data_IF_180264325632
#
_entry.id   IF_180264325632
#
_cell.length_a   1.000
_cell.length_b   1.000
_cell.length_c   1.000
_cell.angle_alpha   90.00
_cell.angle_beta   90.00
_cell.angle_gamma   90.00
#
_symmetry.space_group_name_H-M   'P 1'
#
loop_
_entity.id
_entity.type
_entity.pdbx_description
1 polymer ?
#
# COMPACT_ATOMS: atom_id res chain seq x y z
N UNK A 1 -28.73 18.21 28.62
CA UNK A 1 -28.27 17.23 29.48
C UNK A 1 -26.63 16.86 29.20
N UNK A 2 -26.09 17.26 30.98
CA UNK A 2 -24.48 17.27 30.69
C UNK A 2 -24.39 15.71 31.03
N UNK A 3 -23.10 15.79 29.68
CA UNK A 3 -22.57 14.07 29.47
C UNK A 3 -21.14 14.34 30.58
N UNK A 4 -21.14 13.32 31.26
CA UNK A 4 -20.00 12.74 32.00
C UNK A 4 -19.15 11.66 31.19
N UNK A 5 -18.00 11.73 31.61
CA UNK A 5 -17.24 11.02 30.96
C UNK A 5 -17.10 9.46 31.97
N UNK A 6 -17.85 8.35 31.71
CA UNK A 6 -17.74 7.82 32.82
C UNK A 6 -16.17 6.05 32.64
N UNK A 7 -16.34 6.50 31.17
CA UNK A 7 -14.49 5.73 31.10
C UNK A 7 -13.65 5.86 29.99
N UNK A 8 -12.89 5.29 29.23
CA UNK A 8 -12.40 5.63 28.11
C UNK A 8 -12.15 3.92 27.42
N UNK A 9 -12.88 4.49 26.29
CA UNK A 9 -13.12 3.09 25.17
C UNK A 9 -11.79 2.26 24.98
N UNK A 10 -11.38 0.75 25.65
CA UNK A 10 -10.29 -0.04 25.52
C UNK A 10 -10.09 0.00 23.90
N UNK A 11 -10.34 0.01 23.40
CA UNK A 11 -9.91 -0.20 22.14
C UNK A 11 -10.09 0.80 21.33
N UNK A 12 -10.89 2.30 21.28
CA UNK A 12 -10.39 3.83 20.58
C UNK A 12 -9.70 4.49 21.34
N UNK A 13 -9.03 4.21 22.64
CA UNK A 13 -9.04 4.95 23.67
C UNK A 13 -10.31 6.77 23.73
N UNK A 14 -11.29 6.54 23.15
CA UNK A 14 -12.49 7.36 22.74
C UNK A 14 -12.73 7.35 24.43
N UNK A 15 -13.27 8.83 24.60
CA UNK A 15 -14.44 9.27 25.83
C UNK A 15 -15.47 8.08 25.83
N UNK A 16 -15.97 7.11 26.48
CA UNK A 16 -17.24 7.06 26.93
C UNK A 16 -18.26 7.96 27.49
N UNK A 17 -19.47 8.70 26.94
CA UNK A 17 -20.06 9.18 27.77
C UNK A 17 -21.55 8.80 28.29
N UNK A 18 -21.82 8.59 29.57
CA UNK A 18 -23.17 8.32 30.06
C UNK A 18 -23.74 9.59 30.92
N UNK A 19 -24.83 9.36 31.42
CA UNK A 19 -25.44 10.12 31.93
C UNK A 19 -26.75 8.89 33.31
N UNK A 20 -27.17 9.19 33.67
CA UNK A 20 -27.86 8.21 34.84
C UNK A 20 -29.57 8.16 34.62
N UNK A 21 -30.01 8.99 33.52
CA UNK A 21 -31.40 8.50 32.86
C UNK A 21 -30.77 7.66 31.28
N UNK A 22 -29.90 7.28 31.22
CA UNK A 22 -29.48 6.31 30.09
C UNK A 22 -29.33 4.95 30.59
N UNK A 23 -29.16 4.91 31.85
CA UNK A 23 -28.87 3.14 32.36
C UNK A 23 -30.24 2.45 33.05
N UNK A 24 -29.85 1.21 32.72
CA UNK A 24 -31.19 0.48 32.57
C UNK A 24 -32.57 1.01 32.60
N UNK A 25 -32.47 1.76 31.42
CA UNK A 25 -34.44 2.11 31.00
C UNK A 25 -34.88 1.30 30.62
N UNK A 26 -35.98 1.17 31.81
CA UNK A 26 -37.30 0.17 31.55
C UNK A 26 -38.18 0.86 30.33
N UNK A 27 -38.08 0.15 29.45
CA UNK A 27 -39.51 0.09 28.38
C UNK A 27 -40.59 -0.74 28.75
N UNK A 28 -40.65 -1.38 29.36
CA UNK A 28 -42.17 -2.09 29.75
C UNK A 28 -41.58 -3.89 30.05
N UNK A 29 -42.58 -4.26 30.68
CA UNK A 29 -42.31 -5.96 30.66
C UNK A 29 -41.52 -6.62 31.06
N UNK A 30 -40.42 -6.01 31.83
CA UNK A 30 -38.99 -6.48 32.22
C UNK A 30 -38.17 -6.17 30.66
N UNK A 31 -38.27 -5.23 29.97
CA UNK A 31 -37.13 -4.97 28.71
C UNK A 31 -36.58 -3.91 29.18
N UNK A 32 -34.94 -3.44 29.64
CA UNK A 32 -34.37 -2.43 30.00
C UNK A 32 -33.07 -2.20 29.06
N UNK A 33 -33.13 -1.12 28.71
CA UNK A 33 -31.57 -0.60 28.00
C UNK A 33 -30.75 0.22 28.35
N UNK A 34 -29.54 -0.09 28.18
CA UNK A 34 -28.24 1.11 28.76
C UNK A 34 -28.19 1.57 27.15
N UNK A 35 -27.99 3.16 27.50
CA UNK A 35 -27.58 3.91 26.22
C UNK A 35 -25.73 4.09 26.82
N UNK A 36 -24.76 4.86 25.61
CA UNK A 36 -23.74 4.77 26.06
C UNK A 36 -22.82 5.38 25.16
N UNK A 37 -22.15 6.99 25.02
CA UNK A 37 -21.76 7.60 23.68
C UNK A 37 -20.09 7.31 23.60
N UNK A 38 -19.74 6.82 22.74
CA UNK A 38 -18.28 6.29 22.65
C UNK A 38 -18.00 7.68 21.60
N UNK A 39 -16.90 8.33 22.12
CA UNK A 39 -16.26 9.59 21.70
C UNK A 39 -17.45 10.69 21.07
N UNK A 40 -17.50 11.11 19.92
CA UNK A 40 -18.54 12.07 18.98
C UNK A 40 -20.05 10.66 18.41
N UNK A 41 -19.86 9.81 18.12
CA UNK A 41 -20.01 9.91 16.64
C UNK A 41 -20.73 7.32 16.97
N UNK A 42 -20.21 7.19 17.94
CA UNK A 42 -20.61 5.49 17.98
C UNK A 42 -21.41 5.65 19.15
N UNK A 43 -22.94 5.36 18.75
CA UNK A 43 -23.72 4.80 20.16
C UNK A 43 -23.63 3.87 20.47
N UNK A 44 -23.56 3.27 21.29
CA UNK A 44 -23.44 1.66 22.16
C UNK A 44 -24.61 1.52 23.14
N UNK A 45 -25.37 0.24 22.65
CA UNK A 45 -26.79 0.19 22.99
C UNK A 45 -26.94 -0.88 23.63
N UNK A 46 -27.02 -1.33 25.05
CA UNK A 46 -26.68 -2.54 25.60
C UNK A 46 -28.53 -2.85 25.91
N UNK A 47 -29.25 -3.92 25.08
CA UNK A 47 -30.46 -4.21 25.55
C UNK A 47 -30.53 -5.57 26.82
N UNK A 48 -31.64 -5.87 27.62
CA UNK A 48 -31.99 -6.47 28.46
C UNK A 48 -33.11 -6.89 28.41
N UNK A 49 -33.28 -8.41 28.96
CA UNK A 49 -34.36 -9.25 28.75
C UNK A 49 -35.53 -9.35 27.54
N UNK A 50 -36.59 -9.54 27.36
CA UNK A 50 -37.25 -9.89 26.35
C UNK A 50 -38.33 -8.82 25.89
N UNK A 51 -37.93 -8.26 24.33
CA UNK A 51 -38.51 -7.14 23.52
C UNK A 51 -39.91 -7.85 22.72
N UNK A 52 -41.04 -7.27 23.14
CA UNK A 52 -42.27 -7.29 21.96
C UNK A 52 -42.00 -6.20 21.16
N UNK A 53 -43.14 -6.30 20.01
CA UNK A 53 -43.27 -5.46 19.38
C UNK A 53 -43.20 -3.19 20.14
N UNK A 54 -44.13 -3.42 20.80
CA UNK A 54 -44.69 -2.62 21.62
C UNK A 54 -43.41 -2.04 22.87
N UNK A 55 -42.39 -2.62 23.24
CA UNK A 55 -40.98 -2.67 23.78
C UNK A 55 -40.12 -1.84 23.05
N UNK A 56 -40.32 -2.46 21.46
CA UNK A 56 -39.56 -1.94 20.61
C UNK A 56 -39.81 -0.95 20.05
N UNK A 57 -41.24 0.03 19.92
CA UNK A 57 -40.97 1.24 19.86
C UNK A 57 -41.02 1.92 21.29
N UNK A 58 -41.17 1.82 21.96
CA UNK A 58 -40.95 2.64 23.13
C UNK A 58 -39.07 2.45 23.53
N UNK A 59 -38.34 1.57 22.85
CA UNK A 59 -36.74 1.72 22.25
C UNK A 59 -36.17 2.68 21.77
N UNK A 60 -37.15 2.77 20.19
CA UNK A 60 -36.88 3.72 19.11
C UNK A 60 -36.99 4.63 19.65
N UNK A 61 -38.33 5.64 20.50
CA UNK A 61 -38.71 6.30 20.94
C UNK A 61 -37.49 7.24 21.88
N UNK A 62 -37.18 5.89 23.11
CA UNK A 62 -36.31 6.82 23.90
C UNK A 62 -34.68 6.97 23.25
N UNK A 63 -34.55 5.69 22.34
CA UNK A 63 -33.34 5.98 21.58
C UNK A 63 -33.47 7.55 20.86
N UNK A 64 -34.37 8.23 20.01
CA UNK A 64 -34.60 9.49 19.42
C UNK A 64 -34.43 10.58 20.37
N UNK A 65 -34.69 10.06 21.61
CA UNK A 65 -34.20 11.33 22.84
C UNK A 65 -32.80 11.04 23.17
N UNK A 66 -31.79 9.92 23.42
CA UNK A 66 -30.38 10.11 23.49
C UNK A 66 -30.01 10.67 22.42
N UNK A 67 -30.33 10.22 21.07
CA UNK A 67 -29.38 10.98 19.88
C UNK A 67 -29.64 12.20 20.28
N UNK A 68 -30.83 12.94 19.95
CA UNK A 68 -31.13 14.27 20.18
C UNK A 68 -29.91 14.85 21.71
N UNK A 69 -29.91 14.66 22.61
CA UNK A 69 -29.49 14.75 23.90
C UNK A 69 -27.63 14.56 23.41
N UNK A 70 -27.52 13.83 22.69
CA UNK A 70 -26.06 13.64 22.16
C UNK A 70 -25.79 14.60 20.72
N UNK A 71 -26.66 15.66 20.32
CA UNK A 71 -26.29 15.90 19.34
C UNK A 71 -26.14 15.46 17.91
N UNK A 72 -26.63 14.20 18.12
CA UNK A 72 -26.55 13.30 16.86
C UNK A 72 -27.99 13.58 15.77
N UNK A 73 -29.03 13.97 16.21
CA UNK A 73 -29.99 13.76 15.75
C UNK A 73 -30.11 14.91 14.06
N UNK A 74 -30.19 13.78 13.16
CA UNK A 74 -30.00 14.07 11.70
C UNK A 74 -28.94 14.25 11.53
N UNK A 75 -27.19 13.85 12.07
CA UNK A 75 -26.08 14.11 11.92
C UNK A 75 -25.75 12.39 11.26
N UNK A 76 -24.69 12.50 10.80
CA UNK A 76 -23.69 11.34 10.94
C UNK A 76 -23.20 10.49 12.27
N UNK A 77 -24.25 8.94 11.95
CA UNK A 77 -22.98 8.41 13.07
C UNK A 77 -23.23 6.56 12.91
N UNK A 78 -22.57 5.92 13.64
CA UNK A 78 -21.96 4.47 13.73
C UNK A 78 -22.91 4.45 15.18
N UNK A 79 -23.97 3.08 15.54
CA UNK A 79 -24.13 1.72 16.37
C UNK A 79 -23.87 0.91 16.30
N UNK A 80 -23.11 0.43 17.66
CA UNK A 80 -22.83 -0.45 17.96
C UNK A 80 -23.14 -1.70 19.51
N UNK A 81 -24.19 -2.98 19.11
CA UNK A 81 -25.17 -3.64 20.49
C UNK A 81 -24.71 -4.56 20.95
N UNK A 82 -24.60 -4.04 22.29
CA UNK A 82 -24.50 -5.91 23.31
C UNK A 82 -25.36 -6.46 23.60
N UNK A 83 -25.31 -7.94 23.08
CA UNK A 83 -26.47 -8.70 23.41
C UNK A 83 -26.09 -9.77 24.11
N UNK A 84 -25.16 -9.58 25.28
CA UNK A 84 -24.38 -10.34 26.48
C UNK A 84 -25.98 -10.68 26.84
N UNK A 85 -26.90 -9.65 27.27
CA UNK A 85 -27.79 -9.37 28.55
C UNK A 85 -29.29 -10.07 27.87
N UNK A 86 -28.99 -10.27 26.33
CA UNK A 86 -29.87 -10.36 25.43
C UNK A 86 -30.60 -12.07 25.26
N UNK A 87 -31.37 -12.62 26.20
CA UNK A 87 -31.21 -13.97 26.24
C UNK A 87 -32.55 -14.62 26.09
N UNK A 88 -33.84 -13.20 24.87
CA UNK A 88 -34.95 -13.87 24.47
C UNK A 88 -34.95 -13.42 22.80
N UNK A 89 -35.58 -14.57 22.34
CA UNK A 89 -35.76 -14.78 21.18
C UNK A 89 -36.75 -13.68 20.62
N UNK A 90 -36.21 -12.61 19.93
CA UNK A 90 -37.34 -11.01 19.43
C UNK A 90 -38.89 -12.51 18.56
N UNK A 91 -39.89 -11.76 18.89
CA UNK A 91 -40.92 -12.40 18.39
C UNK A 91 -40.75 -11.68 16.67
N UNK A 92 -41.66 -12.30 15.71
CA UNK A 92 -41.70 -12.16 14.03
C UNK A 92 -41.63 -10.37 13.98
N UNK A 93 -42.92 -9.86 14.40
CA UNK A 93 -42.82 -8.44 14.73
C UNK A 93 -42.29 -8.05 15.47
N UNK A 94 -41.68 -8.06 16.56
CA UNK A 94 -40.35 -7.10 16.79
C UNK A 94 -39.72 -6.92 16.00
N UNK A 95 -39.11 -8.73 15.39
CA UNK A 95 -37.95 -7.96 14.19
C UNK A 95 -38.54 -7.42 12.86
N UNK A 96 -40.00 -7.11 12.73
CA UNK A 96 -39.90 -6.76 11.48
C UNK A 96 -40.12 -5.17 12.00
N UNK A 97 -40.53 -4.37 12.99
CA UNK A 97 -40.49 -3.05 13.76
C UNK A 97 -39.29 -2.61 13.87
N UNK A 98 -38.33 -3.68 14.59
CA UNK A 98 -36.49 -3.33 14.31
C UNK A 98 -36.43 -3.19 12.95
N UNK A 99 -36.45 -4.02 11.91
CA UNK A 99 -35.75 -3.87 10.65
C UNK A 99 -36.94 -2.46 9.80
N UNK A 100 -37.95 -2.34 9.92
CA UNK A 100 -38.63 -0.61 9.62
C UNK A 100 -37.87 0.61 10.27
N UNK A 101 -37.53 0.33 11.48
CA UNK A 101 -36.91 1.53 12.30
C UNK A 101 -35.63 1.58 12.05
N UNK A 102 -34.58 0.31 11.51
CA UNK A 102 -33.37 0.71 11.12
C UNK A 102 -33.97 0.92 9.42
N UNK A 103 -34.31 0.81 8.90
CA UNK A 103 -34.34 1.05 7.22
C UNK A 103 -34.79 2.96 7.84
N UNK A 104 -35.69 3.66 8.77
CA UNK A 104 -35.94 4.46 8.86
C UNK A 104 -34.71 5.40 9.59
N UNK A 105 -33.88 4.95 10.56
CA UNK A 105 -32.62 5.66 11.35
C UNK A 105 -31.33 5.15 9.78
N UNK A 106 -31.35 4.40 9.03
CA UNK A 106 -30.11 5.03 7.83
C UNK A 106 -30.69 5.92 6.67
N UNK A 107 -31.85 6.03 6.70
CA UNK A 107 -32.19 7.25 6.15
C UNK A 107 -31.77 9.17 7.16
N UNK A 108 -31.61 8.61 8.18
CA UNK A 108 -31.43 10.04 9.48
C UNK A 108 -30.52 9.91 9.93
N UNK A 109 -28.97 9.19 9.26
CA UNK A 109 -27.89 9.21 9.74
C UNK A 109 -26.59 8.11 10.50
N UNK A 110 -27.90 7.20 10.49
CA UNK A 110 -27.47 5.75 10.48
C UNK A 110 -26.44 5.30 9.95
N UNK A 111 -25.00 5.51 9.60
CA UNK A 111 -23.94 4.84 8.83
C UNK A 111 -23.72 3.29 8.71
N UNK A 112 -23.73 2.28 10.04
CA UNK A 112 -23.23 1.51 10.19
C UNK A 112 -23.88 0.94 11.78
N UNK A 113 -24.54 -0.22 11.39
CA UNK A 113 -24.76 -1.02 12.82
C UNK A 113 -24.14 -2.50 13.16
N UNK A 114 -23.54 -2.88 14.00
CA UNK A 114 -22.54 -3.73 14.90
C UNK A 114 -23.41 -4.45 15.96
N UNK A 115 -23.73 -5.29 15.81
CA UNK A 115 -23.76 -6.51 16.92
C UNK A 115 -22.70 -7.23 17.51
N UNK A 116 -22.59 -7.38 18.65
CA UNK A 116 -21.82 -8.27 18.96
C UNK A 116 -22.40 -9.19 20.33
N UNK A 117 -21.31 -10.23 20.94
CA UNK A 117 -21.80 -10.96 21.69
C UNK A 117 -23.09 -11.68 22.11
N UNK A 118 -24.29 -11.78 20.47
CA UNK A 118 -24.93 -12.21 20.52
C UNK A 118 -24.92 -13.75 20.72
N UNK A 119 -26.26 -14.50 21.32
CA UNK A 119 -26.68 -15.93 20.58
C UNK A 119 -26.52 -15.98 19.09
N UNK A 120 -26.20 -17.53 18.65
CA UNK A 120 -26.50 -17.69 17.44
C UNK A 120 -27.63 -17.36 16.80
N UNK A 121 -28.79 -17.23 17.35
CA UNK A 121 -29.93 -17.51 16.73
C UNK A 121 -29.78 -16.02 16.08
N UNK A 122 -29.80 -14.82 17.23
CA UNK A 122 -29.89 -13.52 16.95
C UNK A 122 -28.92 -12.85 15.77
N UNK A 123 -27.63 -13.88 15.92
CA UNK A 123 -26.54 -13.44 14.86
C UNK A 123 -27.05 -14.05 12.96
N UNK A 124 -27.58 -15.26 13.03
CA UNK A 124 -28.76 -15.56 11.80
C UNK A 124 -29.66 -14.65 11.45
N UNK A 125 -30.30 -14.53 12.57
CA UNK A 125 -31.59 -13.33 12.18
C UNK A 125 -30.61 -12.01 11.75
N UNK A 126 -30.24 -11.52 12.57
CA UNK A 126 -29.41 -10.47 12.01
C UNK A 126 -28.69 -9.77 10.35
N UNK A 127 -28.54 -11.39 10.65
CA UNK A 127 -27.27 -11.29 8.91
C UNK A 127 -27.82 -11.87 7.62
N UNK A 128 -29.64 -12.32 8.23
CA UNK A 128 -30.18 -12.89 7.02
C UNK A 128 -31.03 -11.56 6.91
N UNK A 129 -31.72 -10.67 7.89
CA UNK A 129 -32.57 -9.92 7.63
C UNK A 129 -31.57 -8.37 6.61
N UNK A 130 -30.46 -8.51 7.26
CA UNK A 130 -29.40 -7.25 6.48
C UNK A 130 -29.26 -7.56 5.27
N UNK A 131 -29.34 -8.97 4.92
CA UNK A 131 -28.82 -9.48 3.17
C UNK A 131 -30.45 -9.39 2.73
N UNK A 132 -31.14 -9.94 3.36
CA UNK A 132 -32.66 -10.00 2.54
C UNK A 132 -33.22 -8.88 2.12
N UNK A 133 -33.33 -7.63 3.02
CA UNK A 133 -33.69 -6.30 2.80
C UNK A 133 -33.23 -5.02 2.51
N UNK A 134 -31.48 -5.13 2.77
CA UNK A 134 -30.63 -4.50 1.80
C UNK A 134 -31.28 -3.05 2.93
N UNK A 135 -30.40 -3.09 4.15
CA UNK A 135 -30.69 -1.53 4.98
C UNK A 135 -29.88 -0.59 4.49
N UNK A 136 -29.31 -0.87 3.08
CA UNK A 136 -28.18 0.67 2.53
C UNK A 136 -26.89 0.73 2.96
N UNK A 137 -27.04 0.56 4.51
CA UNK A 137 -25.82 0.56 5.30
C UNK A 137 -24.86 -0.89 5.52
N UNK A 138 -23.72 -0.90 5.80
CA UNK A 138 -22.82 -1.87 6.93
C UNK A 138 -24.15 -2.49 8.06
N UNK A 139 -24.08 -3.53 8.14
CA UNK A 139 -24.63 -4.17 9.17
C UNK A 139 -24.58 -5.37 9.11
N UNK A 140 -24.60 -5.91 10.35
CA UNK A 140 -24.11 -7.69 10.76
C UNK A 140 -23.47 -7.55 12.30
N UNK A 141 -23.80 -9.04 12.71
CA UNK A 141 -23.24 -9.22 14.01
C UNK A 141 -21.55 -9.69 13.83
N UNK A 142 -20.86 -9.20 15.00
CA UNK A 142 -19.21 -9.28 14.93
C UNK A 142 -18.96 -10.23 16.25
N UNK A 143 -17.67 -10.96 16.11
CA UNK A 143 -17.52 -11.64 17.34
C UNK A 143 -17.07 -11.07 18.68
N UNK A 144 -17.19 -9.67 18.68
CA UNK A 144 -16.49 -8.96 19.94
C UNK A 144 -16.81 -7.20 20.01
N UNK A 145 -16.43 -6.87 21.10
CA UNK A 145 -16.42 -5.45 21.46
C UNK A 145 -15.68 -4.96 20.18
N UNK A 146 -14.32 -5.58 20.39
CA UNK A 146 -13.49 -4.98 19.81
C UNK A 146 -13.25 -5.02 18.15
N UNK A 147 -14.02 -6.05 17.64
CA UNK A 147 -14.68 -5.44 16.27
C UNK A 147 -15.57 -4.70 15.90
N UNK A 148 -16.37 -4.21 16.80
CA UNK A 148 -17.61 -3.55 16.46
C UNK A 148 -17.18 -2.13 16.28
N UNK A 149 -16.47 -1.65 17.38
CA UNK A 149 -16.18 -0.60 17.50
C UNK A 149 -14.84 -0.33 16.26
N UNK A 150 -13.98 -1.19 15.82
CA UNK A 150 -12.78 -0.92 14.83
C UNK A 150 -14.10 -0.66 13.87
N UNK A 151 -15.25 -1.75 13.40
CA UNK A 151 -15.26 -1.30 11.94
C UNK A 151 -16.44 -0.32 12.08
N UNK A 152 -17.31 0.30 13.40
CA UNK A 152 -18.05 1.44 13.11
C UNK A 152 -17.37 2.48 13.29
N UNK A 153 -15.86 2.52 13.65
CA UNK A 153 -14.74 3.82 13.31
C UNK A 153 -13.98 3.36 11.76
N UNK A 154 -14.42 2.05 11.09
CA UNK A 154 -13.73 2.67 10.02
C UNK A 154 -14.71 3.17 9.05
N UNK A 155 -16.21 2.80 9.21
CA UNK A 155 -17.04 3.28 8.29
C UNK A 155 -17.44 4.87 8.34
N UNK A 156 -17.18 5.63 9.60
CA UNK A 156 -16.74 6.97 9.98
C UNK A 156 -16.35 7.30 9.55
N UNK A 157 -14.43 6.71 9.40
CA UNK A 157 -13.49 7.76 9.01
C UNK A 157 -13.79 7.74 7.47
N UNK A 158 -14.20 6.65 6.79
CA UNK A 158 -14.51 6.55 5.42
C UNK A 158 -15.46 7.17 4.70
N UNK A 159 -16.18 7.83 5.39
CA UNK A 159 -17.22 8.84 5.32
C UNK A 159 -17.21 10.27 5.46
N UNK A 160 -15.56 10.38 5.85
CA UNK A 160 -15.10 11.72 6.10
C UNK A 160 -15.50 12.16 7.73
N UNK A 161 -15.64 11.26 9.21
CA UNK A 161 -16.28 12.03 9.96
C UNK A 161 -14.69 11.90 10.56
N UNK A 162 -14.43 12.69 11.40
CA UNK A 162 -12.89 12.88 12.42
C UNK A 162 -13.64 12.19 13.41
N UNK A 163 -12.74 11.24 14.02
CA UNK A 163 -13.45 10.33 15.23
C UNK A 163 -12.68 10.87 16.25
N UNK A 164 -11.91 12.34 16.25
CA UNK A 164 -11.27 12.54 17.21
C UNK A 164 -9.53 11.64 17.86
N UNK A 165 -9.11 10.86 17.11
CA UNK A 165 -7.97 9.97 17.35
C UNK A 165 -7.27 9.90 16.14
N UNK A 166 -6.27 10.62 15.80
CA UNK A 166 -5.12 10.03 15.18
C UNK A 166 -4.90 8.37 15.69
N UNK A 167 -4.89 7.68 14.48
CA UNK A 167 -4.20 6.08 14.84
C UNK A 167 -2.66 7.31 14.70
N UNK A 168 -2.02 6.08 15.70
CA UNK A 168 -0.35 6.70 15.57
C UNK A 168 0.22 6.47 14.45
N UNK A 169 0.05 7.28 13.50
CA UNK A 169 0.29 7.84 12.12
C UNK A 169 1.80 8.45 12.26
N UNK A 170 2.83 7.76 12.48
CA UNK A 170 4.08 8.79 12.62
C UNK A 170 4.17 9.12 10.53
N UNK A 171 4.31 10.65 10.59
CA UNK A 171 4.27 10.89 9.15
C UNK A 171 5.51 11.90 8.97
N UNK A 172 6.56 11.49 8.18
CA UNK A 172 7.83 12.01 8.14
C UNK A 172 7.65 12.86 6.77
N UNK A 173 8.47 13.98 6.70
CA UNK A 173 9.06 14.67 5.38
C UNK A 173 10.63 15.03 5.67
N UNK A 174 11.30 14.97 5.11
CA UNK A 174 13.37 15.57 5.08
C UNK A 174 12.88 16.93 4.75
N UNK A 175 13.63 18.17 5.65
CA UNK A 175 13.72 19.30 5.09
C UNK A 175 13.30 19.76 3.82
N UNK A 176 14.45 19.00 3.44
CA UNK A 176 14.10 19.56 1.60
C UNK A 176 12.72 19.42 0.91
N UNK A 177 12.10 18.45 1.50
CA UNK A 177 10.41 17.59 1.37
C UNK A 177 10.84 17.02 -0.09
N UNK A 178 12.10 16.80 -0.58
CA UNK A 178 12.14 15.47 -1.64
C UNK A 178 11.87 14.03 -1.16
N UNK A 179 11.61 13.59 0.10
CA UNK A 179 11.28 12.13 0.72
C UNK A 179 9.99 12.77 1.82
N UNK A 180 9.07 11.52 1.89
CA UNK A 180 8.14 12.15 2.77
C UNK A 180 7.75 10.57 2.96
N UNK A 181 7.72 9.73 4.16
CA UNK A 181 6.81 8.62 4.27
C UNK A 181 5.91 9.02 5.22
N UNK A 182 5.12 8.19 5.37
CA UNK A 182 3.92 7.58 6.61
C UNK A 182 3.66 6.10 7.04
N UNK A 183 3.93 5.81 8.13
CA UNK A 183 3.58 4.52 9.13
C UNK A 183 2.44 4.76 10.03
N UNK A 184 1.67 3.56 9.81
CA UNK A 184 0.35 3.51 10.50
C UNK A 184 0.29 2.13 11.25
N UNK A 185 -0.56 1.46 11.98
CA UNK A 185 -1.22 0.58 11.96
C UNK A 185 -2.79 0.34 10.98
N UNK A 186 -3.44 -0.23 9.99
CA UNK A 186 -4.28 0.33 9.60
C UNK A 186 -5.71 -0.40 10.42
N UNK A 187 -5.27 -2.00 11.07
CA UNK A 187 -6.06 -2.43 12.64
C UNK A 187 -5.01 -3.25 13.13
N UNK A 188 -5.51 -4.18 13.84
CA UNK A 188 -4.74 -5.01 14.75
C UNK A 188 -3.49 -5.93 14.37
N UNK A 189 -3.51 -6.37 12.74
CA UNK A 189 -2.99 -7.12 12.02
C UNK A 189 -2.06 -6.98 10.89
N UNK A 190 -2.43 -5.96 10.63
CA UNK A 190 -2.25 -5.05 9.22
C UNK A 190 -1.13 -3.60 9.59
N UNK A 191 0.40 -3.79 9.38
CA UNK A 191 1.09 -2.86 9.51
C UNK A 191 1.40 -2.27 7.91
N UNK A 192 1.34 -0.84 8.18
CA UNK A 192 1.02 0.11 6.74
C UNK A 192 1.67 0.83 6.93
N UNK A 193 3.00 1.11 5.54
CA UNK A 193 3.74 2.41 5.60
C UNK A 193 3.82 2.64 4.09
N UNK A 194 3.68 4.23 3.05
CA UNK A 194 3.77 4.78 2.29
C UNK A 194 5.25 5.33 2.24
N UNK A 195 5.79 5.37 1.13
CA UNK A 195 6.98 6.28 0.76
C UNK A 195 6.94 7.05 -0.71
N UNK A 196 6.88 8.15 -0.61
CA UNK A 196 6.80 9.31 -1.82
C UNK A 196 8.55 10.03 -1.91
N UNK A 197 9.03 10.11 -2.81
CA UNK A 197 9.88 11.36 -3.22
C UNK A 197 11.09 10.49 -3.34
N UNK A 198 12.43 11.05 -3.66
CA UNK A 198 13.48 10.48 -3.67
C UNK A 198 14.47 9.62 -2.26
N UNK A 199 14.02 8.95 -2.26
CA UNK A 199 14.53 8.07 -1.06
C UNK A 199 16.45 8.53 -0.43
N UNK A 200 17.01 9.50 0.23
CA UNK A 200 18.69 9.81 0.56
C UNK A 200 19.03 8.65 1.71
N UNK A 201 20.08 8.42 1.61
CA UNK A 201 20.79 7.46 2.70
C UNK A 201 19.93 7.72 4.11
N UNK A 202 20.50 9.22 4.31
CA UNK A 202 20.01 9.50 5.60
C UNK A 202 18.73 9.27 6.32
N UNK A 203 17.50 9.76 5.23
CA UNK A 203 16.06 9.13 5.16
C UNK A 203 16.29 7.73 5.62
N UNK A 204 16.59 6.82 4.82
CA UNK A 204 16.28 5.62 5.01
C UNK A 204 16.77 5.23 6.59
N UNK A 205 17.64 5.75 6.78
CA UNK A 205 18.26 5.04 8.25
C UNK A 205 17.03 5.60 9.71
N UNK A 206 16.50 7.15 9.14
CA UNK A 206 15.33 7.70 9.97
C UNK A 206 14.05 6.25 9.66
N UNK A 207 13.88 6.53 8.77
CA UNK A 207 12.49 5.78 8.65
C UNK A 207 13.05 4.22 9.05
N UNK A 208 14.40 3.39 8.99
CA UNK A 208 14.20 2.17 10.28
C UNK A 208 13.65 2.53 11.79
N UNK A 209 14.22 3.64 12.02
CA UNK A 209 14.08 3.93 13.42
C UNK A 209 12.72 3.80 13.94
N UNK A 210 11.91 5.04 12.97
CA UNK A 210 10.65 4.80 13.06
C UNK A 210 9.57 3.85 12.97
N UNK A 211 10.29 3.35 12.00
CA UNK A 211 9.50 1.78 11.86
C UNK A 211 9.33 0.94 13.05
N UNK A 212 10.71 0.71 13.46
CA UNK A 212 11.58 -0.43 14.78
C UNK A 212 10.35 0.22 15.59
N UNK A 213 9.99 1.79 16.05
CA UNK A 213 9.97 1.99 17.02
C UNK A 213 8.38 1.56 16.92
N UNK A 214 7.36 2.02 15.96
CA UNK A 214 6.30 1.78 15.69
C UNK A 214 5.54 0.49 15.75
N UNK A 215 6.46 -0.70 15.39
CA UNK A 215 6.19 -1.72 15.34
C UNK A 215 6.72 -2.22 17.23
N UNK A 216 7.72 -1.94 17.50
CA UNK A 216 7.75 -1.91 19.19
C UNK A 216 6.62 -1.80 19.94
N UNK A 217 5.85 -0.91 19.58
CA UNK A 217 4.70 -0.31 20.53
C UNK A 217 3.70 -1.45 20.44
N UNK A 218 3.84 -2.23 19.57
CA UNK A 218 2.74 -3.74 19.80
C UNK A 218 3.16 -4.57 20.10
N UNK A 219 3.02 -5.20 21.03
CA UNK A 219 3.40 -7.07 21.64
C UNK A 219 3.53 -7.79 20.56
N UNK A 220 5.21 -7.82 20.25
CA UNK A 220 5.53 -8.71 18.89
C UNK A 220 5.11 -10.50 18.78
N UNK A 221 4.18 -10.66 19.50
CA UNK A 221 3.83 -12.14 19.65
C UNK A 221 2.44 -12.04 19.09
N UNK A 222 1.97 -10.90 17.85
CA UNK A 222 0.84 -10.99 16.78
C UNK A 222 1.66 -11.24 15.38
N UNK A 223 1.14 -12.41 15.20
CA UNK A 223 1.69 -12.13 13.62
C UNK A 223 0.72 -11.34 13.00
N UNK A 224 1.33 -10.51 12.43
CA UNK A 224 0.73 -9.43 11.34
C UNK A 224 0.88 -9.57 9.79
N UNK A 225 0.52 -8.53 9.06
CA UNK A 225 0.84 -8.78 7.58
C UNK A 225 1.15 -6.88 7.54
N UNK A 226 2.03 -7.26 6.12
CA UNK A 226 2.29 -5.79 5.82
C UNK A 226 2.35 -5.39 4.34
N UNK A 227 1.81 -3.86 4.94
CA UNK A 227 1.07 -3.32 3.68
C UNK A 227 2.26 -2.37 3.36
N UNK A 228 3.00 -2.10 1.95
CA UNK A 228 4.18 -0.96 1.67
C UNK A 228 3.67 -0.46 0.52
N UNK A 229 3.25 0.73 0.23
CA UNK A 229 2.94 1.46 -0.88
C UNK A 229 4.21 2.71 -1.09
N UNK A 230 4.13 2.19 -2.32
CA UNK A 230 5.68 2.40 -2.83
C UNK A 230 5.19 3.38 -4.68
N UNK A 231 4.08 3.86 -4.05
CA UNK A 231 3.28 4.27 -5.52
C UNK A 231 4.14 5.94 -5.74
N UNK A 232 4.47 6.63 -4.85
CA UNK A 232 5.25 7.27 -5.09
C UNK A 232 6.65 7.89 -4.82
N UNK A 233 7.18 6.54 -4.81
CA UNK A 233 8.75 6.47 -5.04
C UNK A 233 9.57 6.33 -5.74
N UNK A 234 10.30 7.25 -5.85
CA UNK A 234 11.46 7.26 -7.18
C UNK A 234 12.69 6.78 -6.54
N UNK A 235 12.80 6.05 -7.19
CA UNK A 235 14.56 5.18 -6.95
C UNK A 235 15.25 5.75 -8.00
N UNK A 236 15.89 6.09 -8.30
CA UNK A 236 17.36 6.21 -9.05
C UNK A 236 18.71 5.97 -9.26
N UNK A 237 19.19 5.28 -7.95
CA UNK A 237 20.22 4.48 -7.85
C UNK A 237 20.29 3.24 -7.26
N UNK A 238 21.41 2.11 -8.31
CA UNK A 238 21.17 1.03 -7.78
C UNK A 238 21.54 0.74 -6.15
N UNK A 239 23.21 1.70 -5.74
CA UNK A 239 23.08 1.45 -4.34
C UNK A 239 22.28 1.46 -3.71
N UNK A 240 20.88 2.47 -3.48
CA UNK A 240 19.69 2.35 -2.27
C UNK A 240 19.17 1.47 -2.80
N UNK A 241 18.85 0.76 -4.13
CA UNK A 241 18.58 -0.88 -4.49
C UNK A 241 18.67 -1.81 -3.36
N UNK A 242 20.53 -1.79 -2.95
CA UNK A 242 20.83 -2.84 -2.17
C UNK A 242 20.79 -2.69 -1.02
N UNK A 243 20.87 -1.37 -0.44
CA UNK A 243 20.62 -1.16 0.98
C UNK A 243 18.91 -1.03 1.27
N UNK A 244 18.11 -0.64 0.52
CA UNK A 244 16.66 -0.81 0.63
C UNK A 244 16.54 -2.69 0.71
N UNK A 245 17.13 -3.19 -0.03
CA UNK A 245 16.77 -4.63 -0.07
C UNK A 245 17.11 -5.11 1.54
N UNK A 246 18.22 -4.83 1.85
CA UNK A 246 19.12 -5.22 3.50
C UNK A 246 18.38 -4.21 4.26
N UNK A 247 17.42 -3.22 3.95
CA UNK A 247 16.80 -2.99 4.78
C UNK A 247 15.08 -3.68 4.95
N UNK A 248 14.31 -4.67 3.83
CA UNK A 248 13.59 -5.53 3.97
C UNK A 248 13.85 -6.66 4.65
N UNK A 249 14.93 -6.79 4.36
CA UNK A 249 15.88 -8.47 4.88
C UNK A 249 16.13 -8.00 6.58
N UNK A 250 16.27 -6.96 6.97
CA UNK A 250 16.57 -6.72 8.30
C UNK A 250 15.29 -6.82 9.15
N UNK A 251 13.92 -5.93 8.68
CA UNK A 251 12.97 -5.57 9.17
C UNK A 251 12.44 -7.51 9.11
N UNK A 252 12.38 -8.12 8.42
CA UNK A 252 11.92 -8.86 8.09
C UNK A 252 12.35 -10.04 9.49
N UNK A 253 13.75 -10.25 9.57
CA UNK A 253 14.55 -10.92 10.34
C UNK A 253 13.52 -10.55 11.85
N UNK A 254 13.61 -9.25 12.40
CA UNK A 254 13.07 -8.56 13.48
C UNK A 254 11.94 -8.55 14.11
N UNK A 255 10.89 -8.91 12.88
CA UNK A 255 9.60 -9.15 12.90
C UNK A 255 8.90 -9.68 11.88
N UNK A 256 8.92 -11.03 11.63
CA UNK A 256 8.26 -12.00 10.76
C UNK A 256 6.84 -11.47 10.36
N UNK A 257 6.90 -11.33 9.42
CA UNK A 257 5.22 -10.97 8.66
C UNK A 257 4.46 -12.51 8.35
N UNK A 258 3.32 -12.63 8.50
CA UNK A 258 2.83 -13.66 7.83
C UNK A 258 2.79 -13.59 6.03
N UNK A 259 2.76 -12.20 5.67
CA UNK A 259 2.73 -11.96 4.15
C UNK A 259 2.77 -10.63 4.30
N UNK A 260 3.48 -10.06 2.93
CA UNK A 260 4.19 -8.96 2.82
C UNK A 260 3.51 -8.59 1.36
N UNK A 261 2.66 -7.50 1.23
CA UNK A 261 1.57 -6.83 0.52
C UNK A 261 2.83 -5.95 -0.37
N UNK A 262 2.37 -5.23 -1.53
CA UNK A 262 3.44 -3.65 -2.05
C UNK A 262 2.38 -3.52 -3.20
N UNK A 263 2.08 -2.35 -3.12
CA UNK A 263 1.60 -1.68 -4.09
C UNK A 263 2.77 -0.30 -5.05
N UNK A 264 2.91 -0.96 -5.87
CA UNK A 264 3.81 -0.21 -7.09
C UNK A 264 2.86 -0.03 -8.51
N UNK A 265 3.43 1.36 -8.65
CA UNK A 265 2.80 1.33 -10.34
C UNK A 265 3.72 1.63 -11.08
N UNK A 266 5.32 1.64 -10.88
CA UNK A 266 6.50 1.95 -11.52
C UNK A 266 6.73 0.72 -12.34
N UNK A 267 6.41 0.30 -13.58
CA UNK A 267 7.18 -0.99 -14.24
C UNK A 267 8.37 -1.56 -14.11
N UNK A 268 9.31 -0.20 -13.80
CA UNK A 268 10.80 -0.47 -13.69
C UNK A 268 11.16 -0.91 -12.32
N UNK A 269 10.08 -0.29 -11.21
CA UNK A 269 10.44 -0.86 -9.90
C UNK A 269 9.37 -1.97 -9.38
N UNK A 270 8.73 -2.56 -9.94
CA UNK A 270 8.30 -3.56 -10.12
C UNK A 270 8.81 -5.12 -10.63
N UNK A 271 9.50 -4.46 -11.41
CA UNK A 271 10.71 -5.60 -12.21
C UNK A 271 11.92 -5.95 -11.30
N UNK A 272 12.03 -4.42 -10.45
CA UNK A 272 13.14 -4.94 -9.59
C UNK A 272 12.96 -5.34 -8.28
N UNK A 273 11.81 -5.21 -7.72
CA UNK A 273 11.30 -6.24 -6.74
C UNK A 273 11.32 -7.46 -6.99
N UNK A 274 10.59 -7.55 -7.85
CA UNK A 274 10.98 -9.21 -8.42
C UNK A 274 11.79 -10.23 -9.06
N UNK A 275 12.87 -9.33 -9.43
CA UNK A 275 14.35 -9.95 -9.16
C UNK A 275 14.91 -10.10 -7.81
N UNK A 276 14.13 -9.35 -6.98
CA UNK A 276 14.66 -9.15 -5.55
C UNK A 276 13.98 -10.03 -4.59
N UNK A 277 12.95 -10.92 -5.11
CA UNK A 277 11.50 -11.56 -4.40
C UNK A 277 12.40 -12.77 -3.59
N UNK A 278 13.41 -13.71 -4.94
CA UNK A 278 13.87 -14.80 -4.39
C UNK A 278 14.86 -14.59 -2.90
N UNK A 279 15.27 -13.54 -3.06
CA UNK A 279 16.19 -13.31 -1.73
C UNK A 279 15.96 -12.68 -0.10
N UNK A 280 14.02 -12.43 -0.76
CA UNK A 280 13.63 -12.55 0.50
C UNK A 280 12.98 -13.44 1.58
N UNK A 281 13.06 -13.60 2.82
CA UNK A 281 13.05 -14.60 3.40
C UNK A 281 11.21 -15.09 3.79
N UNK A 282 10.46 -13.85 3.00
CA UNK A 282 9.12 -13.70 3.29
C UNK A 282 8.39 -13.86 1.97
N UNK A 283 6.92 -14.28 2.21
CA UNK A 283 6.22 -14.69 0.77
C UNK A 283 5.34 -12.99 0.55
N UNK A 284 6.70 -12.35 -0.79
CA UNK A 284 6.01 -11.03 -0.83
C UNK A 284 4.43 -10.94 -2.26
N UNK A 285 3.98 -10.31 -1.79
CA UNK A 285 3.24 -10.19 -3.29
C UNK A 285 2.58 -8.69 -4.04
N UNK A 286 3.14 -8.57 -4.85
CA UNK A 286 2.52 -7.35 -5.80
C UNK A 286 0.98 -7.34 -6.22
N UNK A 287 0.21 -5.90 -5.59
CA UNK A 287 -1.14 -5.53 -5.63
C UNK A 287 -0.76 -4.34 -6.35
N UNK A 288 -2.48 -4.13 -7.19
CA UNK A 288 -2.73 -2.99 -7.55
C UNK A 288 -3.12 -1.77 -6.20
N UNK A 289 -3.76 -2.27 -5.51
CA UNK A 289 -4.02 -1.38 -4.21
C UNK A 289 -3.99 -1.71 -3.34
N UNK A 290 -4.40 -0.42 -2.23
CA UNK A 290 -4.68 -1.15 -0.91
C UNK A 290 -5.65 -2.39 -0.50
N UNK A 291 -6.78 -1.66 -1.23
CA UNK A 291 -8.08 -2.59 -1.39
C UNK A 291 -7.88 -4.15 -1.81
N UNK A 292 -7.07 -4.17 -2.87
CA UNK A 292 -6.78 -5.51 -3.30
C UNK A 292 -5.76 -6.52 -2.31
N UNK A 293 -4.81 -5.78 -1.47
CA UNK A 293 -4.45 -6.50 -0.67
C UNK A 293 -5.11 -6.73 1.02
N UNK A 294 -6.42 -6.11 0.86
CA UNK A 294 -7.16 -6.35 2.44
C UNK A 294 -7.89 -7.29 1.97
N UNK A 295 -8.39 -7.36 0.53
CA UNK A 295 -8.77 -8.10 0.17
C UNK A 295 -8.38 -9.58 0.28
N UNK A 296 -6.78 -9.91 0.13
CA UNK A 296 -6.37 -11.24 -0.13
C UNK A 296 -6.07 -11.47 1.18
N UNK A 297 -5.59 -10.26 1.95
CA UNK A 297 -5.42 -10.67 3.42
C UNK A 297 -6.87 -11.24 4.34
N UNK A 298 -7.67 -10.71 4.12
CA UNK A 298 -9.24 -11.89 4.17
C UNK A 298 -9.25 -12.52 3.83
N UNK A 299 -9.10 -13.13 2.76
CA UNK A 299 -9.22 -14.37 2.17
C UNK A 299 -7.98 -15.32 3.14
N UNK A 300 -7.16 -15.12 2.68
CA UNK A 300 -5.92 -15.51 3.73
C UNK A 300 -6.44 -16.24 5.14
N UNK A 301 -6.95 -15.31 5.94
CA UNK A 301 -7.13 -15.53 7.26
C UNK A 301 -8.26 -16.31 7.29
N UNK A 302 -9.14 -16.32 6.06
CA UNK A 302 -10.35 -17.19 6.26
C UNK A 302 -9.72 -18.51 5.32
N UNK A 303 -8.98 -18.58 5.04
CA UNK A 303 -8.65 -20.15 3.83
C UNK A 303 -7.39 -21.12 4.75
N UNK A 304 -7.59 -20.55 5.93
CA UNK A 304 -6.51 -21.83 6.79
C UNK A 304 -6.61 -23.25 6.18
N UNK A 305 -7.00 -23.50 5.41
CA UNK A 305 -6.70 -24.72 4.48
C UNK A 305 -6.63 -25.52 3.17
N UNK A 306 -6.19 -24.57 2.66
CA UNK A 306 -6.47 -25.62 1.07
C UNK A 306 -5.04 -25.36 0.70
N UNK A 307 -4.81 -26.30 0.10
CA UNK A 307 -3.09 -26.24 -0.36
C UNK A 307 -2.96 -25.76 -1.63
N UNK A 308 -1.75 -25.17 -2.53
CA UNK A 308 -1.95 -24.75 -3.70
C UNK A 308 -1.72 -25.39 -4.66
N UNK A 309 -2.14 -24.66 -5.75
CA UNK A 309 -2.60 -24.79 -7.48
C UNK A 309 -1.81 -26.11 -7.97
N UNK A 310 -2.17 -27.23 -8.81
CA UNK A 310 -1.39 -28.13 -9.41
C UNK A 310 -0.87 -27.37 -10.90
N UNK A 311 0.03 -27.57 -11.18
CA UNK A 311 0.27 -26.80 -12.53
C UNK A 311 0.23 -28.34 -13.47
N UNK A 312 -0.41 -27.79 -14.59
CA UNK A 312 -0.56 -28.76 -15.73
C UNK A 312 0.41 -28.58 -16.67
N UNK A 313 0.61 -29.55 -17.74
CA UNK A 313 1.19 -31.19 -18.53
C UNK A 313 2.38 -30.49 -19.02
N UNK A 314 3.57 -30.54 -19.28
CA UNK A 314 4.97 -30.20 -19.80
C UNK A 314 5.71 -28.85 -19.33
N UNK A 315 6.34 -29.68 -18.04
CA UNK A 315 7.31 -28.89 -17.48
C UNK A 315 8.17 -28.39 -18.29
N UNK A 316 9.08 -29.15 -18.88
CA UNK A 316 10.09 -29.36 -19.85
C UNK A 316 10.23 -28.36 -20.81
N UNK A 317 8.85 -28.04 -21.36
CA UNK A 317 8.92 -26.98 -22.67
C UNK A 317 9.07 -25.74 -21.98
N UNK A 318 8.62 -25.58 -20.82
CA UNK A 318 9.00 -24.05 -20.16
C UNK A 318 10.38 -24.01 -19.55
N UNK A 319 11.32 -25.08 -19.12
CA UNK A 319 12.25 -25.23 -18.71
C UNK A 319 13.39 -25.02 -20.21
N UNK A 320 12.79 -25.46 -21.03
CA UNK A 320 14.11 -24.98 -21.89
C UNK A 320 13.65 -23.53 -22.82
N UNK A 321 12.49 -23.21 -22.37
CA UNK A 321 12.30 -21.25 -23.12
C UNK A 321 13.25 -20.84 -21.95
N UNK A 322 13.18 -20.95 -20.86
CA UNK A 322 13.87 -20.53 -19.79
C UNK A 322 15.18 -20.49 -20.20
N UNK A 323 15.80 -21.58 -20.31
CA UNK A 323 17.56 -21.60 -20.24
C UNK A 323 17.71 -21.49 -21.88
N UNK A 324 16.90 -21.17 -22.59
CA UNK A 324 16.85 -20.62 -23.88
C UNK A 324 17.66 -18.81 -23.55
N UNK A 325 16.62 -18.52 -22.54
CA UNK A 325 16.34 -16.67 -22.28
C UNK A 325 17.89 -16.57 -21.61
N UNK A 326 18.25 -17.61 -20.26
CA UNK A 326 19.28 -17.15 -19.23
C UNK A 326 20.46 -17.56 -20.75
N UNK A 327 20.71 -18.76 -21.67
CA UNK A 327 21.79 -18.54 -22.18
C UNK A 327 22.48 -17.54 -23.10
N UNK A 328 20.80 -16.52 -23.62
CA UNK A 328 20.40 -15.35 -24.46
C UNK A 328 21.48 -14.36 -23.48
N UNK A 329 21.03 -13.87 -22.17
CA UNK A 329 21.53 -13.46 -21.55
C UNK A 329 23.56 -13.22 -21.67
N UNK A 330 24.01 -14.76 -21.68
CA UNK A 330 25.21 -15.12 -21.05
C UNK A 330 25.94 -14.86 -22.27
N UNK A 331 25.44 -15.37 -23.16
CA UNK A 331 26.56 -15.66 -24.65
C UNK A 331 26.55 -14.20 -25.83
N UNK A 332 26.67 -12.21 -25.21
CA UNK A 332 26.39 -11.68 -25.75
C UNK A 332 25.48 -11.13 -26.98
N UNK A 333 26.18 -10.70 -28.23
CA UNK A 333 25.59 -9.97 -29.19
C UNK A 333 25.07 -11.25 -30.16
N UNK A 334 25.69 -12.57 -30.14
CA UNK A 334 25.81 -13.63 -31.13
C UNK A 334 24.59 -14.87 -31.07
N UNK A 335 23.88 -14.03 -29.72
CA UNK A 335 22.95 -15.84 -29.17
C UNK A 335 21.55 -15.46 -29.80
N UNK A 336 20.93 -16.66 -30.10
CA UNK A 336 19.80 -16.37 -30.90
C UNK A 336 18.38 -15.57 -29.76
N UNK A 337 18.02 -14.80 -30.13
CA UNK A 337 17.12 -14.05 -29.49
C UNK A 337 15.93 -14.88 -29.46
N UNK A 338 15.24 -15.09 -28.28
CA UNK A 338 14.34 -16.14 -27.86
C UNK A 338 13.10 -15.32 -28.32
N UNK A 339 12.21 -15.86 -28.75
CA UNK A 339 10.52 -15.67 -29.18
C UNK A 339 10.02 -14.80 -28.06
N UNK A 340 9.10 -14.20 -28.53
CA UNK A 340 8.67 -13.29 -27.32
C UNK A 340 7.46 -14.12 -26.86
N UNK A 341 7.31 -13.89 -25.46
CA UNK A 341 6.42 -14.95 -24.51
C UNK A 341 5.43 -14.33 -24.19
N UNK A 342 3.96 -15.02 -24.23
CA UNK A 342 2.91 -14.62 -24.13
C UNK A 342 3.05 -14.31 -22.30
N UNK A 343 1.45 -13.81 -22.40
CA UNK A 343 1.58 -13.12 -20.96
C UNK A 343 1.08 -14.38 -19.83
N UNK A 344 0.97 -15.37 -20.62
CA UNK A 344 -0.19 -16.57 -20.14
C UNK A 344 1.21 -17.59 -19.45
N UNK A 345 2.36 -17.93 -19.81
CA UNK A 345 3.52 -18.45 -19.73
C UNK A 345 3.73 -18.12 -18.40
N UNK A 346 3.90 -19.66 -17.97
CA UNK A 346 4.39 -19.76 -16.41
C UNK A 346 5.77 -18.98 -15.84
N UNK A 347 6.30 -19.24 -16.90
CA UNK A 347 7.50 -18.19 -16.68
C UNK A 347 7.74 -17.38 -17.33
N UNK A 348 6.47 -16.57 -17.75
CA UNK A 348 6.74 -14.78 -18.12
C UNK A 348 7.39 -13.83 -17.33
N UNK A 349 6.86 -13.79 -16.14
CA UNK A 349 7.32 -12.69 -15.02
C UNK A 349 8.76 -12.86 -14.78
N UNK A 350 9.49 -14.05 -15.53
CA UNK A 350 10.75 -14.35 -15.17
C UNK A 350 11.48 -13.78 -16.22
N UNK A 351 11.01 -14.88 -17.55
CA UNK A 351 11.74 -14.38 -18.77
C UNK A 351 11.73 -12.58 -18.94
N UNK A 352 10.68 -12.01 -18.70
CA UNK A 352 10.37 -10.49 -18.85
C UNK A 352 11.68 -9.90 -18.16
N UNK A 353 11.50 -10.20 -16.51
CA UNK A 353 12.63 -9.60 -16.25
C UNK A 353 14.12 -9.85 -16.74
N UNK A 354 14.71 -10.88 -16.78
CA UNK A 354 15.69 -11.51 -17.74
C UNK A 354 15.82 -10.75 -18.98
N UNK A 355 15.10 -10.37 -19.15
CA UNK A 355 14.74 -9.65 -20.97
C UNK A 355 15.41 -7.79 -20.73
N UNK A 356 14.72 -7.33 -19.33
CA UNK A 356 15.08 -6.31 -18.76
C UNK A 356 16.32 -6.03 -18.25
N UNK A 357 16.80 -7.33 -17.46
CA UNK A 357 18.54 -7.16 -17.05
C UNK A 357 19.61 -7.20 -18.05
N UNK A 358 18.99 -7.90 -18.94
CA UNK A 358 19.88 -7.92 -20.63
C UNK A 358 19.79 -6.54 -21.20
N UNK A 359 18.37 -5.74 -21.23
CA UNK A 359 18.13 -4.34 -21.70
C UNK A 359 19.51 -3.14 -20.78
N UNK A 360 19.37 -3.68 -19.39
CA UNK A 360 20.05 -2.86 -18.55
C UNK A 360 21.73 -2.99 -18.64
N UNK A 361 22.70 -4.46 -19.00
CA UNK A 361 23.41 -4.74 -19.32
C UNK A 361 24.13 -4.46 -20.50
N UNK A 362 23.15 -4.31 -21.33
CA UNK A 362 23.37 -4.32 -22.87
C UNK A 362 23.53 -2.15 -22.86
N UNK A 363 22.55 -1.61 -22.10
CA UNK A 363 22.54 0.00 -21.81
C UNK A 363 24.43 0.05 -20.87
N UNK A 364 24.24 -0.55 -19.94
CA UNK A 364 25.82 -0.13 -19.37
C UNK A 364 26.96 -1.12 -20.05
N UNK A 365 27.10 -2.01 -21.46
CA UNK A 365 28.23 -1.73 -22.44
C UNK A 365 28.40 -0.92 -23.34
N UNK A 366 27.09 -0.36 -23.48
CA UNK A 366 26.73 0.99 -24.49
C UNK A 366 26.78 2.33 -24.05
N UNK A 367 26.86 2.62 -22.76
CA UNK A 367 27.02 3.65 -21.85
C UNK A 367 28.21 4.26 -20.86
N UNK A 368 28.68 5.28 -20.66
CA UNK A 368 30.14 5.46 -19.98
C UNK A 368 29.41 5.96 -18.42
N UNK A 369 29.58 5.15 -17.64
CA UNK A 369 28.93 4.65 -16.53
C UNK A 369 29.17 6.33 -15.69
N UNK A 370 30.12 7.63 -15.70
CA UNK A 370 30.61 8.35 -15.67
C UNK A 370 30.11 9.51 -16.24
N UNK A 371 29.92 9.68 -17.72
CA UNK A 371 29.11 10.87 -18.26
C UNK A 371 27.59 10.78 -18.60
N UNK A 372 27.25 9.27 -18.39
CA UNK A 372 25.78 8.87 -18.78
C UNK A 372 25.96 8.97 -20.47
N UNK A 373 27.10 9.43 -21.33
CA UNK A 373 26.83 9.29 -22.61
C UNK A 373 27.35 7.36 -23.23
N UNK A 374 26.32 7.81 -24.93
CA UNK A 374 27.14 6.48 -25.34
C UNK A 374 28.39 6.29 -25.49
N UNK A 375 28.91 5.40 -25.31
CA UNK A 375 30.54 4.80 -25.30
C UNK A 375 30.96 4.47 -26.65
N UNK A 376 32.18 4.39 -26.72
CA UNK A 376 32.57 3.60 -27.84
C UNK A 376 32.29 2.84 -28.70
N UNK A 377 31.73 1.54 -27.87
CA UNK A 377 31.15 0.13 -29.02
C UNK A 377 29.86 1.28 -29.11
N UNK A 378 28.58 1.57 -28.42
CA UNK A 378 27.61 2.21 -29.21
C UNK A 378 28.12 3.26 -30.17
N UNK A 379 29.04 3.74 -30.34
CA UNK A 379 29.79 4.66 -31.50
C UNK A 379 29.81 3.54 -32.65
N UNK A 380 30.61 2.94 -32.49
CA UNK A 380 30.66 1.84 -33.46
C UNK A 380 29.50 0.62 -34.39
N UNK A 381 28.58 1.02 -33.11
CA UNK A 381 27.23 0.19 -33.91
C UNK A 381 26.55 1.03 -34.64
N UNK A 382 26.90 2.14 -34.39
CA UNK A 382 25.55 3.40 -34.48
C UNK A 382 26.34 3.66 -35.93
N UNK A 383 27.21 3.41 -36.19
CA UNK A 383 28.24 3.65 -37.18
C UNK A 383 28.03 2.55 -38.52
N UNK A 384 27.66 1.47 -38.31
CA UNK A 384 27.50 0.10 -39.14
C UNK A 384 26.28 0.41 -39.41
N UNK A 385 26.39 0.70 -40.71
CA UNK A 385 25.15 1.06 -42.01
C UNK A 385 24.53 2.14 -42.21
N UNK A 386 25.55 3.57 -41.33
CA UNK A 386 25.19 4.65 -42.17
C UNK A 386 25.50 5.34 -43.39
N UNK A 387 24.93 5.61 -43.90
CA UNK A 387 25.83 6.76 -45.17
C UNK A 387 25.92 8.15 -44.99
N UNK A 388 26.65 9.25 -45.77
CA UNK A 388 26.97 10.37 -45.84
C UNK A 388 26.79 11.09 -44.27
N UNK A 389 27.80 10.65 -43.36
CA UNK A 389 28.14 10.93 -42.08
C UNK A 389 29.09 12.00 -41.75
N UNK A 390 29.08 12.77 -41.48
CA UNK A 390 29.51 13.67 -40.63
C UNK A 390 30.49 13.39 -39.37
N UNK A 391 31.51 13.34 -38.99
CA UNK A 391 31.66 12.35 -37.83
C UNK A 391 32.96 14.09 -37.03
N UNK A 392 32.59 14.42 -36.16
CA UNK A 392 33.54 15.54 -35.26
C UNK A 392 33.89 15.60 -34.43
N UNK A 393 35.03 14.84 -33.86
CA UNK A 393 35.80 14.51 -32.83
C UNK A 393 36.19 15.84 -32.10
N UNK A 394 36.22 15.28 -30.78
CA UNK A 394 36.41 16.56 -29.50
C UNK A 394 37.34 16.26 -28.52
N UNK A 395 38.24 16.81 -28.15
CA UNK A 395 39.43 16.58 -27.52
C UNK A 395 39.67 17.46 -26.54
N UNK A 396 39.31 17.58 -25.20
CA UNK A 396 39.91 18.23 -24.08
C UNK A 396 41.00 18.44 -24.18
N UNK A 397 42.01 19.60 -24.39
CA UNK A 397 43.48 19.95 -24.50
C UNK A 397 43.72 19.86 -23.30
N UNK A 398 45.45 19.72 -23.23
CA UNK A 398 46.20 19.58 -21.79
C UNK A 398 45.73 18.70 -20.62
N UNK A 399 44.37 17.81 -20.58
CA UNK A 399 44.07 16.87 -19.73
C UNK A 399 44.79 16.27 -18.95
N UNK A 400 45.61 15.65 -19.66
CA UNK A 400 46.79 14.84 -19.10
C UNK A 400 47.58 15.70 -17.81
N UNK A 401 47.73 16.79 -18.01
CA UNK A 401 48.56 18.12 -17.55
C UNK A 401 47.88 18.35 -16.59
N UNK A 402 46.20 18.50 -16.21
CA UNK A 402 45.98 18.65 -15.21
C UNK A 402 45.27 17.44 -14.74
N UNK A 403 45.32 16.47 -15.10
CA UNK A 403 45.29 15.13 -14.05
C UNK A 403 46.29 15.02 -13.40
N UNK A 404 47.73 15.47 -13.70
CA UNK A 404 49.27 14.84 -13.17
C UNK A 404 48.47 16.17 -11.57
N UNK A 405 48.52 17.41 -12.24
CA UNK A 405 48.49 18.39 -11.32
C UNK A 405 47.78 18.43 -9.80
N UNK A 406 46.17 17.98 -10.36
CA UNK A 406 45.38 18.12 -9.74
C UNK A 406 44.73 16.62 -8.79
N UNK A 407 45.06 15.65 -9.76
CA UNK A 407 44.77 14.16 -9.21
C UNK A 407 43.20 14.03 -10.20
N UNK A 408 43.06 12.98 -9.76
CA UNK A 408 41.57 11.83 -10.28
C UNK A 408 40.48 12.17 -10.18
N UNK A 409 39.84 13.22 -9.00
CA UNK A 409 38.65 13.60 -8.51
C UNK A 409 38.42 14.70 -9.51
N UNK A 410 39.46 15.65 -9.33
CA UNK A 410 39.47 16.98 -9.98
C UNK A 410 38.86 16.95 -11.88
N UNK A 411 40.06 16.16 -11.95
CA UNK A 411 39.85 15.90 -13.96
C UNK A 411 38.65 14.85 -13.76
N UNK A 412 38.28 14.24 -12.95
CA UNK A 412 36.95 13.56 -13.46
C UNK A 412 35.85 14.84 -13.67
N UNK A 413 35.94 15.65 -12.67
CA UNK A 413 35.11 16.47 -12.27
C UNK A 413 34.82 17.73 -13.75
N UNK A 414 35.99 17.66 -14.36
CA UNK A 414 36.45 18.77 -15.68
C UNK A 414 35.56 17.65 -17.12
N UNK A 415 36.11 16.26 -16.43
CA UNK A 415 34.91 15.88 -17.93
C UNK A 415 33.49 15.61 -17.55
N UNK A 416 33.19 15.53 -16.43
CA UNK A 416 31.66 15.24 -16.35
C UNK A 416 31.13 17.06 -16.94
N UNK A 417 31.74 17.91 -16.13
CA UNK A 417 31.12 19.24 -16.84
C UNK A 417 31.51 19.14 -18.35
N UNK A 418 32.10 18.89 -18.76
CA UNK A 418 32.92 19.19 -20.34
C UNK A 418 31.56 18.65 -20.85
N UNK A 419 31.45 16.93 -20.67
CA UNK A 419 29.93 15.95 -21.11
C UNK A 419 28.55 16.81 -21.29
N UNK A 420 28.51 17.49 -19.42
CA UNK A 420 27.21 18.20 -19.71
C UNK A 420 26.86 19.48 -20.41
N UNK A 421 28.04 19.95 -20.40
CA UNK A 421 27.98 21.20 -21.70
C UNK A 421 28.47 20.32 -23.33
N UNK A 422 28.66 19.84 -23.43
CA UNK A 422 28.58 18.89 -24.80
C UNK A 422 27.37 18.92 -25.05
N UNK A 423 26.44 17.74 -24.12
CA UNK A 423 24.60 17.62 -24.15
C UNK A 423 24.26 18.94 -24.66
N UNK A 424 24.44 19.70 -23.99
CA UNK A 424 23.65 20.85 -24.00
C UNK A 424 24.04 21.44 -25.68
N UNK A 425 25.18 21.97 -25.84
CA UNK A 425 25.13 22.40 -27.06
C UNK A 425 25.66 21.51 -28.59
N UNK A 426 25.18 20.56 -28.51
CA UNK A 426 24.60 19.23 -29.47
C UNK A 426 23.21 18.84 -29.58
N UNK A 427 22.31 19.44 -28.69
CA UNK A 427 20.99 19.09 -28.42
C UNK A 427 20.87 19.32 -29.93
N UNK A 428 20.20 18.55 -30.45
CA UNK A 428 19.81 18.65 -32.20
C UNK A 428 20.58 18.65 -33.24
N UNK A 429 21.93 18.54 -32.82
CA UNK A 429 22.85 19.21 -34.14
C UNK A 429 23.57 17.27 -34.24
N UNK A 430 22.94 16.44 -33.64
CA UNK A 430 23.47 14.84 -33.82
C UNK A 430 23.55 14.33 -31.93
N UNK A 431 24.15 13.03 -32.77
CA UNK A 431 24.20 12.38 -31.35
C UNK A 431 25.98 12.31 -30.96
N UNK A 432 25.84 12.29 -29.54
CA UNK A 432 27.17 12.53 -28.68
C UNK A 432 27.79 11.05 -28.18
N UNK A 433 29.14 11.06 -28.25
CA UNK A 433 29.39 9.59 -27.63
C UNK A 433 30.92 9.98 -27.17
N UNK A 434 30.93 9.10 -25.94
CA UNK A 434 32.10 9.51 -25.03
C UNK A 434 33.35 8.26 -25.85
N UNK A 435 34.85 8.25 -25.77
CA UNK A 435 35.61 7.47 -26.95
C UNK A 435 36.46 6.59 -25.90
N UNK A 436 36.97 8.12 -25.21
CA UNK A 436 38.03 7.96 -24.18
C UNK A 436 37.55 9.01 -22.94
N UNK A 437 38.98 8.88 -22.00
CA UNK A 437 38.63 9.81 -20.51
C UNK A 437 38.61 11.30 -21.09
N UNK A 438 39.17 11.91 -22.04
CA UNK A 438 39.41 13.30 -22.42
C UNK A 438 38.37 13.38 -24.30
N UNK A 439 38.16 12.19 -24.48
CA UNK A 439 38.02 12.39 -26.11
C UNK A 439 35.89 12.42 -26.32
N UNK A 440 35.38 12.82 -27.14
CA UNK A 440 33.89 13.00 -27.66
C UNK A 440 33.85 12.54 -29.09
N UNK A 441 32.98 11.93 -29.52
CA UNK A 441 32.75 12.39 -30.89
C UNK A 441 30.82 12.93 -31.15
N UNK A 442 30.83 13.56 -31.91
CA UNK A 442 29.84 13.84 -32.32
C UNK A 442 29.59 13.18 -33.83
N UNK A 443 28.29 12.53 -33.88
CA UNK A 443 27.59 11.86 -35.60
C UNK A 443 26.87 12.96 -35.86
N UNK A 444 26.88 13.75 -36.83
CA UNK A 444 26.15 14.29 -37.60
C UNK A 444 25.52 13.80 -39.09
N UNK A 445 24.36 13.53 -39.17
CA UNK A 445 23.47 13.32 -40.21
C UNK A 445 22.98 14.00 -40.93
N UNK A 446 22.96 13.99 -42.61
CA UNK A 446 22.41 14.73 -43.46
C UNK A 446 20.37 15.39 -42.96
N UNK A 447 19.96 14.45 -42.19
CA UNK A 447 19.05 14.53 -41.87
C UNK A 447 18.70 15.90 -40.63
N UNK A 448 20.18 15.89 -40.01
CA UNK A 448 19.93 16.82 -38.84
C UNK A 448 19.88 18.34 -39.35
N UNK A 449 20.56 18.54 -40.64
CA UNK A 449 20.60 20.18 -41.22
C UNK A 449 18.96 20.43 -41.72
N UNK A 450 18.47 19.98 -41.24
CA UNK A 450 16.97 20.88 -41.65
C UNK A 450 15.94 21.38 -40.81
N UNK A 451 17.08 21.83 -39.91
CA UNK A 451 16.55 23.27 -39.06
C UNK A 451 16.49 24.25 -39.75
N UNK A 452 15.15 25.12 -39.68
CA UNK A 452 15.33 26.48 -40.21
C UNK A 452 15.74 27.38 -40.31
N UNK A 453 15.65 27.49 -41.46
CA UNK A 453 17.17 28.90 -42.03
C UNK A 453 16.55 29.98 -41.13
#
# INVERSE_FOLDING_TARGET
MNLEVKSICPVSKLPIYSCAEWENVDLGSGYYTTYRLIGRHILLTIPKGICSSREMEHHFAFRREVLRACGLAGKSYAEIRDYTESNATPSKDARMAFLEKMIDASRNGLLCFFGFNSSSFIRLVINLVSKTYGIGIPCGVVSSYRQAVIRARSVLVSSGIDTGQNNSQISWTNDEGTFSYSISWLNESVFFYKLAGCITAEAMEKLIVDYKSEIAKRETSVSHFRIADFTGLSLPIPVLRHKFTAFLKEIDKLHPSTGSFVIVHSLPFRIVLRMFMPLLTFHLVLVKNIDEALSIIKKSVQKKNKPLVKFRDNPDAYINELLTCINYLTMGSDAIKPAEVHEDHPFYEVISSLNIVRHDIEQLYKTDDFTGLPNSLALKAALSGMKNITLVFISVCDFDRHYEAFGGNLASDIIFTVSERLKYICAGCGDLYKLKISEFALVVTDQNFSLEK
#
